data_IF_231630107591
#
_entry.id   IF_231630107591
#
_cell.length_a   1.000
_cell.length_b   1.000
_cell.length_c   1.000
_cell.angle_alpha   90.00
_cell.angle_beta   90.00
_cell.angle_gamma   90.00
#
_symmetry.space_group_name_H-M   'P 1'
#
loop_
_entity.id
_entity.type
_entity.pdbx_description
1 polymer ?
#
# COMPACT_ATOMS: atom_id res chain seq x y z
N UNK A 1 -6.13 -10.34 21.48
CA UNK A 1 -6.40 -9.19 20.24
C UNK A 1 -5.08 -8.11 21.01
N UNK A 2 -4.19 -7.13 20.17
CA UNK A 2 -3.28 -6.04 20.52
C UNK A 2 -4.19 -4.81 20.65
N UNK A 3 -4.32 -3.79 21.56
CA UNK A 3 -4.58 -2.54 21.13
C UNK A 3 -4.23 -1.97 20.02
N UNK A 4 -5.33 -1.03 18.97
CA UNK A 4 -5.04 -0.60 17.54
C UNK A 4 -4.08 0.27 18.00
N UNK A 5 -3.44 1.38 19.25
CA UNK A 5 -1.98 1.81 19.13
C UNK A 5 -0.53 1.65 20.12
N UNK A 6 -0.81 -0.05 19.89
CA UNK A 6 0.27 -0.76 19.75
C UNK A 6 0.62 -1.26 18.82
N UNK A 7 -0.49 -1.20 17.41
CA UNK A 7 -0.10 -2.36 16.07
C UNK A 7 0.66 -1.71 15.19
N UNK A 8 1.77 -2.54 14.81
CA UNK A 8 2.35 -1.72 13.94
C UNK A 8 1.84 -1.91 12.88
N UNK A 9 2.75 -1.56 11.44
CA UNK A 9 2.35 -1.72 9.89
C UNK A 9 0.99 -3.09 9.25
N UNK A 10 2.21 -3.61 10.18
CA UNK A 10 2.05 -5.43 9.48
C UNK A 10 0.93 -6.04 10.13
N UNK A 11 0.30 -5.83 11.41
CA UNK A 11 -0.42 -5.85 12.46
C UNK A 11 -1.81 -5.06 11.72
N UNK A 12 -1.63 -4.18 11.56
CA UNK A 12 -3.07 -2.87 10.88
C UNK A 12 -3.30 -3.43 9.29
N UNK A 13 -2.36 -3.54 8.95
CA UNK A 13 -2.19 -4.28 7.31
C UNK A 13 -3.30 -5.59 7.17
N UNK A 14 -2.73 -6.22 7.97
CA UNK A 14 -3.45 -7.90 8.27
C UNK A 14 -5.12 -7.67 9.22
N UNK A 15 -5.27 -6.49 9.77
CA UNK A 15 -6.43 -6.43 10.45
C UNK A 15 -7.06 -5.57 9.41
N UNK A 16 -6.43 -4.57 8.58
CA UNK A 16 -7.40 -3.96 7.65
C UNK A 16 -8.36 -5.35 6.17
N UNK A 17 -7.17 -6.09 6.08
CA UNK A 17 -7.52 -7.17 5.29
C UNK A 17 -8.09 -8.22 5.54
N UNK A 18 -8.38 -8.68 6.90
CA UNK A 18 -9.77 -9.40 7.26
C UNK A 18 -10.40 -8.60 7.50
N UNK A 19 -11.27 -7.37 8.06
CA UNK A 19 -11.97 -6.67 7.96
C UNK A 19 -13.03 -6.37 6.74
N UNK A 20 -11.93 -6.33 5.36
CA UNK A 20 -12.67 -5.43 3.87
C UNK A 20 -12.05 -6.49 3.03
N UNK A 21 -11.24 -7.58 3.36
CA UNK A 21 -10.95 -8.38 2.16
C UNK A 21 -11.21 -8.34 0.49
N UNK A 22 -12.61 -7.64 0.12
CA UNK A 22 -13.26 -7.81 -1.06
C UNK A 22 -12.95 -6.62 -1.55
N UNK A 23 -12.15 -5.57 -1.04
CA UNK A 23 -11.39 -4.19 -1.22
C UNK A 23 -10.16 -4.04 -1.90
N UNK A 24 -9.46 -5.99 -1.50
CA UNK A 24 -7.97 -5.77 -1.43
C UNK A 24 -7.67 -6.02 -2.96
N UNK A 25 -8.54 -6.78 -3.61
CA UNK A 25 -7.89 -6.85 -5.10
C UNK A 25 -8.16 -5.39 -5.92
N UNK A 26 -8.92 -4.86 -6.06
CA UNK A 26 -9.00 -3.45 -6.24
C UNK A 26 -7.82 -2.59 -5.62
N UNK A 27 -7.48 -2.63 -4.69
CA UNK A 27 -6.35 -1.47 -3.83
C UNK A 27 -5.06 -1.72 -4.67
N UNK A 28 -5.20 -3.77 -4.88
CA UNK A 28 -4.07 -4.00 -5.71
C UNK A 28 -3.90 -4.05 -7.07
N UNK A 29 -4.69 -3.64 -7.42
CA UNK A 29 -4.99 -3.03 -9.02
C UNK A 29 -4.53 -1.69 -9.05
N UNK A 30 -4.97 -0.59 -8.30
CA UNK A 30 -4.28 0.23 -8.01
C UNK A 30 -2.95 0.70 -7.85
N UNK A 31 -2.25 -0.27 -6.81
CA UNK A 31 -0.98 -0.09 -6.27
C UNK A 31 0.27 -0.57 -7.06
N UNK A 32 -0.56 -1.61 -8.52
CA UNK A 32 0.38 -1.87 -9.39
C UNK A 32 0.24 -0.88 -10.28
N UNK A 33 -0.91 0.09 -10.99
CA UNK A 33 -0.91 1.03 -11.81
C UNK A 33 0.11 2.26 -11.22
N UNK A 34 -0.15 2.41 -10.02
CA UNK A 34 0.83 3.71 -9.25
C UNK A 34 2.16 3.39 -9.35
N UNK A 35 2.37 2.32 -9.30
CA UNK A 35 4.14 1.36 -9.39
C UNK A 35 4.46 1.47 -11.01
N UNK A 36 3.73 1.15 -11.49
CA UNK A 36 4.06 1.28 -13.38
C UNK A 36 4.29 2.53 -13.40
N UNK A 37 3.01 3.88 -13.25
CA UNK A 37 3.07 5.09 -13.20
C UNK A 37 4.53 5.70 -12.57
N UNK A 38 5.12 5.39 -11.56
CA UNK A 38 5.76 5.59 -10.47
C UNK A 38 7.40 5.29 -11.55
N UNK A 39 7.61 4.21 -12.07
CA UNK A 39 8.87 3.17 -12.77
C UNK A 39 8.60 4.09 -14.09
N UNK A 40 7.55 4.31 -15.21
CA UNK A 40 7.42 4.82 -16.12
C UNK A 40 7.53 6.38 -16.26
N UNK A 41 7.38 6.74 -15.59
CA UNK A 41 7.65 8.48 -15.64
C UNK A 41 8.40 9.28 -14.64
N UNK A 42 9.81 8.37 -14.38
CA UNK A 42 10.89 8.65 -13.75
C UNK A 42 11.32 10.55 -13.44
N UNK A 43 11.08 11.02 -14.85
CA UNK A 43 11.69 12.04 -15.02
C UNK A 43 10.59 13.29 -14.44
N UNK A 44 10.06 13.06 -14.53
CA UNK A 44 8.59 14.00 -13.91
C UNK A 44 8.03 13.75 -12.26
N UNK A 45 8.32 12.33 -12.08
CA UNK A 45 8.21 12.30 -10.44
C UNK A 45 9.76 12.85 -9.87
N UNK A 46 11.05 12.83 -10.28
CA UNK A 46 12.08 13.07 -10.16
C UNK A 46 11.90 14.96 -10.07
N UNK A 47 11.23 15.81 -10.70
CA UNK A 47 10.96 17.11 -11.07
C UNK A 47 10.18 17.58 -9.79
N UNK A 48 9.00 16.83 -9.28
CA UNK A 48 8.32 16.88 -8.55
C UNK A 48 8.41 16.70 -7.58
N UNK A 49 9.45 15.70 -7.55
CA UNK A 49 9.60 15.06 -6.11
C UNK A 49 10.25 16.08 -4.79
N UNK A 50 9.07 16.48 -3.80
CA UNK A 50 9.47 16.98 -2.38
C UNK A 50 9.02 16.59 -1.83
N UNK A 51 9.83 15.32 -1.41
CA UNK A 51 9.92 14.83 -0.12
C UNK A 51 10.96 14.57 0.76
N UNK A 52 11.29 15.52 1.05
CA UNK A 52 12.23 15.62 2.16
C UNK A 52 12.80 14.26 2.99
N UNK A 53 12.01 13.26 3.29
CA UNK A 53 12.23 11.94 4.12
C UNK A 53 13.00 11.23 3.67
N UNK A 54 13.16 11.14 2.19
CA UNK A 54 14.06 10.33 1.41
C UNK A 54 14.41 10.52 0.08
N UNK A 55 15.30 10.21 -0.47
CA UNK A 55 15.63 10.13 -1.87
C UNK A 55 14.87 9.90 -3.07
N UNK A 56 14.31 10.49 -3.77
CA UNK A 56 13.54 9.79 -5.26
C UNK A 56 13.96 8.75 -5.61
N UNK A 57 15.40 8.28 -5.84
CA UNK A 57 15.91 7.38 -6.06
C UNK A 57 15.68 5.80 -5.30
N UNK A 58 15.18 5.99 -4.05
CA UNK A 58 14.92 5.09 -3.12
C UNK A 58 13.18 4.96 -3.17
N UNK A 59 12.61 5.88 -3.42
CA UNK A 59 11.62 5.74 -3.77
C UNK A 59 10.66 4.69 -4.85
N UNK A 60 12.01 5.02 -6.26
CA UNK A 60 11.89 4.08 -7.47
C UNK A 60 12.27 2.78 -7.17
N UNK A 61 12.94 2.68 -6.19
CA UNK A 61 13.14 1.16 -5.40
C UNK A 61 12.60 0.74 -4.87
N UNK A 62 11.65 1.17 -3.85
CA UNK A 62 10.31 0.58 -3.53
C UNK A 62 9.27 0.28 -4.55
N UNK A 63 8.61 1.46 -5.51
CA UNK A 63 8.23 0.77 -6.68
C UNK A 63 8.50 -0.47 -7.08
N UNK A 64 9.41 -0.72 -7.59
CA UNK A 64 10.17 -1.49 -8.33
C UNK A 64 9.93 -3.19 -7.33
N UNK A 65 10.25 -2.93 -5.97
CA UNK A 65 10.69 -4.49 -4.87
C UNK A 65 8.65 -4.48 -4.86
N UNK A 66 8.00 -4.19 -4.75
CA UNK A 66 6.41 -4.01 -4.80
C UNK A 66 6.11 -4.68 -5.79
N UNK A 67 6.22 -4.23 -7.04
CA UNK A 67 5.77 -4.83 -8.80
C UNK A 67 6.58 -6.42 -8.78
N UNK A 68 7.78 -6.40 -8.19
CA UNK A 68 8.26 -8.08 -7.64
C UNK A 68 8.05 -8.58 -6.36
N UNK A 69 7.62 -8.62 -5.71
CA UNK A 69 6.14 -8.82 -4.91
C UNK A 69 4.71 -9.10 -5.25
N UNK A 70 4.23 -8.49 -6.30
CA UNK A 70 3.16 -8.38 -6.38
C UNK A 70 2.97 -9.48 -7.95
N UNK A 71 4.27 -9.59 -8.61
CA UNK A 71 4.48 -10.86 -9.46
C UNK A 71 4.72 -11.88 -9.04
N UNK A 72 5.32 -12.19 -7.80
CA UNK A 72 5.87 -13.38 -6.98
C UNK A 72 4.33 -13.79 -5.83
N UNK A 73 3.65 -13.47 -5.92
CA UNK A 73 2.21 -13.23 -5.37
C UNK A 73 0.87 -13.04 -5.60
N UNK A 74 0.77 -13.59 -7.13
CA UNK A 74 -0.34 -13.02 -7.95
C UNK A 74 -1.59 -13.03 -7.16
N UNK A 75 -1.86 -14.38 -6.23
CA UNK A 75 -3.10 -14.61 -5.86
C UNK A 75 -3.34 -15.16 -4.31
N UNK A 76 -1.86 -14.53 -3.76
CA UNK A 76 -1.93 -15.09 -2.58
C UNK A 76 -2.35 -14.17 -1.47
N UNK A 77 -1.70 -12.73 -2.48
CA UNK A 77 -1.70 -11.08 -1.60
C UNK A 77 -3.66 -10.37 -1.63
N UNK A 78 -4.34 -11.41 -2.37
CA UNK A 78 -5.95 -11.24 -2.26
C UNK A 78 -5.99 -12.43 -0.93
N UNK A 79 -5.10 -13.44 -1.34
CA UNK A 79 -6.55 -14.99 -0.63
C UNK A 79 -5.82 -14.67 0.96
N UNK A 80 -4.64 -14.56 1.09
CA UNK A 80 -3.53 -14.50 2.62
C UNK A 80 -3.30 -13.05 3.16
N UNK A 81 -4.45 -12.43 3.81
CA UNK A 81 -3.89 -11.44 5.21
C UNK A 81 -2.33 -11.07 5.56
N UNK A 82 -1.98 -12.99 5.92
CA UNK A 82 -0.87 -12.74 6.14
C UNK A 82 0.19 -12.01 4.82
N UNK A 83 0.17 -12.86 3.84
CA UNK A 83 0.92 -12.21 2.83
C UNK A 83 0.62 -11.00 2.65
N UNK A 84 -0.39 -10.61 2.28
CA UNK A 84 -0.62 -9.05 2.31
C UNK A 84 0.17 -8.19 3.25
N UNK A 85 0.13 -8.57 4.61
CA UNK A 85 0.84 -7.67 5.17
C UNK A 85 2.20 -7.85 5.33
N UNK A 86 2.59 -9.29 5.90
CA UNK A 86 4.18 -9.10 5.85
C UNK A 86 5.27 -8.74 4.34
N UNK A 87 4.90 -9.13 2.97
CA UNK A 87 5.24 -8.72 2.07
C UNK A 87 4.84 -7.03 1.60
N UNK A 88 4.04 -6.39 1.80
CA UNK A 88 3.41 -4.97 1.82
C UNK A 88 3.71 -4.18 2.72
N UNK A 89 3.54 -4.33 3.96
CA UNK A 89 3.86 -3.40 5.23
C UNK A 89 4.95 -3.68 6.17
N UNK A 90 5.72 -4.17 5.47
CA UNK A 90 6.39 -5.07 6.31
C UNK A 90 7.95 -3.37 5.56
N UNK A 91 8.66 -3.61 6.85
CA UNK A 91 9.93 -2.03 6.45
C UNK A 91 9.88 -1.30 5.46
N UNK A 92 10.49 -0.86 5.01
CA UNK A 92 10.06 0.53 3.93
C UNK A 92 9.41 0.25 3.06
N UNK A 93 8.99 -0.71 2.73
CA UNK A 93 7.75 -1.23 2.03
C UNK A 93 6.48 -0.27 2.40
N UNK A 94 6.36 -0.03 3.60
CA UNK A 94 5.14 0.49 4.45
C UNK A 94 4.98 1.91 3.68
N UNK A 95 6.07 2.52 3.79
CA UNK A 95 5.80 4.04 3.58
C UNK A 95 5.30 3.94 2.13
N UNK A 96 5.60 3.28 0.95
CA UNK A 96 5.06 3.53 -0.18
C UNK A 96 3.33 2.77 -0.15
N UNK A 97 3.01 1.61 -0.12
CA UNK A 97 2.15 1.20 0.38
C UNK A 97 1.10 2.04 1.35
N UNK A 98 1.32 2.67 1.99
CA UNK A 98 0.53 3.52 2.81
C UNK A 98 0.36 5.14 1.91
N UNK A 99 1.15 5.53 1.80
CA UNK A 99 0.81 6.48 0.97
C UNK A 99 -0.22 5.94 -0.40
N UNK A 100 -0.11 4.98 -0.99
CA UNK A 100 -0.75 4.66 -1.86
C UNK A 100 -2.20 4.05 -1.54
N UNK A 101 -2.41 3.57 -0.38
CA UNK A 101 -3.34 3.29 0.40
C UNK A 101 -4.52 5.02 0.81
N UNK A 102 -3.95 5.40 1.27
CA UNK A 102 -4.52 7.21 1.39
C UNK A 102 -4.39 7.90 0.31
N UNK A 103 -3.63 7.76 -1.23
CA UNK A 103 -4.22 8.09 -2.36
C UNK A 103 -5.49 7.64 -2.86
N UNK A 104 -5.74 6.25 -2.76
CA UNK A 104 -6.49 5.15 -3.03
C UNK A 104 -8.29 5.74 -2.15
N UNK A 105 -7.87 6.03 -1.02
CA UNK A 105 -8.97 6.53 -0.61
C UNK A 105 -9.51 7.96 -0.58
N UNK A 106 -8.71 8.99 -0.82
CA UNK A 106 -8.80 10.34 -1.48
C UNK A 106 -9.45 10.40 -2.52
N UNK A 107 -8.89 9.40 -3.44
CA UNK A 107 -9.59 9.17 -4.76
C UNK A 107 -11.34 8.71 -4.95
N UNK A 108 -11.77 8.35 -4.00
CA UNK A 108 -12.14 7.45 -3.58
C UNK A 108 -12.90 6.41 -4.28
N UNK A 109 -11.99 5.70 -4.71
CA UNK A 109 -12.01 4.33 -5.63
C UNK A 109 -12.49 2.96 -4.99
N UNK A 110 -12.47 2.80 -3.39
CA UNK A 110 -13.66 2.32 -2.98
C UNK A 110 -14.59 1.99 -3.16
N UNK A 111 -15.39 0.63 -3.29
CA UNK A 111 -16.66 0.32 -3.08
C UNK A 111 -17.59 0.61 -1.68
N UNK A 112 -16.93 -0.09 -1.12
CA UNK A 112 -17.34 -0.16 0.59
C UNK A 112 -17.09 1.25 1.09
N UNK A 113 -18.11 1.64 1.62
CA UNK A 113 -17.85 2.89 2.31
C UNK A 113 -17.08 2.92 3.51
N UNK A 114 -16.98 1.86 4.29
CA UNK A 114 -16.62 1.08 5.47
C UNK A 114 -14.81 1.11 5.07
N UNK A 115 -14.59 1.52 3.59
CA UNK A 115 -13.09 1.17 3.64
C UNK A 115 -12.43 2.65 4.14
N UNK A 116 -12.50 3.43 3.19
CA UNK A 116 -11.97 5.06 4.01
C UNK A 116 -11.55 4.71 5.56
N UNK A 117 -13.00 4.72 6.18
CA UNK A 117 -12.76 5.19 7.37
C UNK A 117 -11.91 4.13 8.05
N UNK A 118 -12.26 2.58 7.81
CA UNK A 118 -10.60 1.47 8.31
C UNK A 118 -9.75 1.92 8.12
N UNK A 119 -8.79 2.76 6.92
CA UNK A 119 -7.50 3.02 6.56
C UNK A 119 -7.34 4.09 7.45
N UNK A 120 -8.40 5.31 7.73
CA UNK A 120 -8.10 6.55 7.90
C UNK A 120 -7.76 6.07 10.18
N UNK A 121 -8.58 4.93 10.31
CA UNK A 121 -8.49 4.33 11.61
C UNK A 121 -7.44 3.67 12.46
N UNK A 122 -6.51 2.98 10.66
CA UNK A 122 -5.60 2.02 11.22
C UNK A 122 -4.69 2.65 11.12
N UNK A 123 -4.60 3.88 9.87
CA UNK A 123 -2.81 4.65 9.70
C UNK A 123 -3.09 5.95 9.96
N UNK A 124 -3.36 6.41 10.39
CA UNK A 124 -3.55 7.27 11.22
C UNK A 124 -2.14 7.80 11.92
#
# INVERSE_FOLDING_TARGET
>A
MQPLNLMNNVAKARLLHNLLREEIPEFLGYLNELTETVLNDQERVRTEWNNGMMPVDMWFELAGRIQAVMAKYPKDLYRSPKVFADQLFDGFLAIFTRQALSNYTRLEKQTDPKFKPAVELLFT
#
